data_IF_807374813372
#
_entry.id   IF_807374813372
#
_cell.length_a   1.000
_cell.length_b   1.000
_cell.length_c   1.000
_cell.angle_alpha   90.00
_cell.angle_beta   90.00
_cell.angle_gamma   90.00
#
_symmetry.space_group_name_H-M   'P 1'
#
loop_
_entity.id
_entity.type
_entity.pdbx_description
1 polymer ?
#
# COMPACT_ATOMS: atom_id res chain seq x y z
N UNK A 1 8.21 -22.01 1.48
CA UNK A 1 6.66 -21.30 1.31
C UNK A 1 6.35 -20.31 -0.26
N UNK A 2 6.06 -21.39 -0.87
CA UNK A 2 5.71 -20.99 -2.71
C UNK A 2 4.14 -21.19 -2.32
N UNK A 3 3.03 -19.99 -2.76
CA UNK A 3 2.04 -20.18 -3.14
C UNK A 3 1.23 -18.91 -2.92
N UNK A 4 1.80 -17.82 -2.60
CA UNK A 4 1.12 -16.47 -2.80
C UNK A 4 1.13 -15.75 -3.73
N UNK A 5 2.04 -15.79 -4.88
CA UNK A 5 2.39 -15.11 -6.07
C UNK A 5 1.21 -15.28 -7.03
N UNK A 6 -0.06 -15.77 -7.28
CA UNK A 6 -0.83 -16.10 -8.21
C UNK A 6 -1.72 -14.87 -7.84
N UNK A 7 -2.40 -15.05 -6.52
CA UNK A 7 -3.74 -13.97 -6.05
C UNK A 7 -3.70 -12.67 -6.29
N UNK A 8 -2.33 -12.42 -6.02
CA UNK A 8 -2.09 -10.55 -6.55
C UNK A 8 -2.32 -9.92 -7.61
N UNK A 9 -2.07 -10.32 -8.42
CA UNK A 9 -2.33 -9.94 -9.94
C UNK A 9 -3.68 -10.23 -10.25
N UNK A 10 -4.40 -11.12 -10.04
CA UNK A 10 -5.94 -11.39 -10.93
C UNK A 10 -7.01 -10.36 -9.85
N UNK A 11 -6.43 -9.80 -9.03
CA UNK A 11 -7.47 -8.64 -8.53
C UNK A 11 -7.22 -6.91 -8.80
N UNK A 12 -6.97 -6.60 -10.42
CA UNK A 12 -7.08 -5.25 -10.96
C UNK A 12 -7.66 -5.53 -11.54
N UNK A 13 -9.00 -5.08 -11.08
CA UNK A 13 -10.27 -4.56 -12.02
C UNK A 13 -10.31 -3.54 -12.08
N UNK A 14 -10.24 -2.96 -13.63
CA UNK A 14 -10.03 -1.83 -14.34
C UNK A 14 -10.93 -0.89 -13.95
N UNK A 15 -10.74 0.38 -13.39
CA UNK A 15 -10.97 1.63 -12.94
C UNK A 15 -9.84 2.36 -14.18
N UNK A 16 -11.16 3.60 -14.63
CA UNK A 16 -10.53 4.71 -15.94
C UNK A 16 -9.52 5.66 -14.77
N UNK A 17 -8.55 5.38 -15.60
CA UNK A 17 -6.97 6.23 -14.57
C UNK A 17 -7.20 7.98 -14.83
N UNK A 18 -7.47 8.56 -13.85
CA UNK A 18 -7.04 9.80 -13.80
C UNK A 18 -6.44 9.97 -12.37
N UNK A 19 -5.11 9.58 -12.33
CA UNK A 19 -3.81 9.23 -11.12
C UNK A 19 -2.81 8.75 -11.88
N UNK A 20 -2.04 10.34 -12.10
CA UNK A 20 -0.49 10.36 -12.32
C UNK A 20 0.51 8.87 -12.05
N UNK A 21 0.16 8.16 -11.54
CA UNK A 21 0.53 7.22 -10.59
C UNK A 21 0.43 5.70 -11.00
N UNK A 22 0.99 5.16 -11.98
CA UNK A 22 0.47 3.98 -12.59
C UNK A 22 0.25 2.52 -11.67
N UNK A 23 -0.26 1.81 -12.37
CA UNK A 23 -0.41 0.34 -11.24
C UNK A 23 0.97 -0.49 -10.84
N UNK A 24 1.60 -0.33 -11.73
CA UNK A 24 3.18 -1.00 -11.85
C UNK A 24 3.89 0.06 -10.72
N UNK A 25 3.56 1.49 -10.21
CA UNK A 25 4.36 1.81 -9.48
C UNK A 25 3.90 1.39 -8.06
N UNK A 26 3.01 1.45 -7.92
CA UNK A 26 2.06 0.55 -6.94
C UNK A 26 2.31 -0.17 -6.26
N UNK A 27 2.46 -1.76 -7.01
CA UNK A 27 2.85 -2.74 -6.96
C UNK A 27 4.57 -3.00 -6.47
N UNK A 28 5.38 -1.60 -7.14
CA UNK A 28 6.55 -2.03 -6.77
C UNK A 28 6.86 -1.72 -5.41
N UNK A 29 6.35 -0.26 -5.04
CA UNK A 29 6.19 0.26 -3.77
C UNK A 29 5.82 -0.71 -2.86
N UNK A 30 4.96 -1.01 -2.87
CA UNK A 30 4.27 -2.41 -1.95
C UNK A 30 5.07 -3.65 -1.54
N UNK A 31 5.81 -3.97 -3.21
CA UNK A 31 6.63 -5.20 -2.64
C UNK A 31 8.32 -4.39 -1.92
N UNK A 32 8.49 -3.41 -1.89
CA UNK A 32 9.61 -2.71 -1.06
C UNK A 32 8.87 -2.45 0.22
N UNK A 33 8.22 -1.57 0.25
CA UNK A 33 7.22 -1.79 1.79
C UNK A 33 6.74 -2.87 2.30
N UNK A 34 6.31 -4.64 2.20
CA UNK A 34 6.47 -5.71 2.43
C UNK A 34 7.93 -6.07 3.65
N UNK A 35 9.29 -5.53 3.48
CA UNK A 35 10.52 -5.66 3.09
C UNK A 35 10.34 -4.96 4.99
N UNK A 36 9.60 -3.98 5.07
CA UNK A 36 9.17 -3.53 6.79
C UNK A 36 8.47 -3.96 7.40
N UNK A 37 9.31 -4.47 8.76
CA UNK A 37 8.35 -4.76 9.40
C UNK A 37 6.84 -3.96 9.87
N UNK A 38 7.07 -2.91 10.36
CA UNK A 38 6.06 -2.20 10.35
C UNK A 38 4.50 -2.21 9.20
N UNK A 39 5.42 -2.33 8.32
CA UNK A 39 3.90 -2.79 7.33
C UNK A 39 3.54 -4.12 6.84
N UNK A 40 3.98 -4.52 7.62
CA UNK A 40 3.80 -6.26 7.75
C UNK A 40 2.89 -6.26 9.13
N UNK A 41 2.83 -5.54 9.55
CA UNK A 41 1.40 -5.51 10.78
C UNK A 41 0.29 -5.16 10.17
N UNK A 42 -0.09 -4.22 8.81
CA UNK A 42 -1.11 -4.21 8.43
C UNK A 42 -1.45 -5.39 7.36
N UNK A 43 -0.52 -5.87 6.91
CA UNK A 43 -0.66 -6.73 5.80
C UNK A 43 -1.29 -8.17 6.63
N UNK A 44 -0.76 -8.04 8.05
CA UNK A 44 -1.28 -9.59 9.05
C UNK A 44 -3.01 -9.85 9.16
N UNK A 45 -4.11 -8.17 8.65
CA UNK A 45 -4.85 -8.45 9.33
C UNK A 45 -5.52 -7.94 8.10
N UNK A 46 -6.76 -8.77 7.22
CA UNK A 46 -7.51 -8.97 6.26
C UNK A 46 -7.91 -7.81 6.31
N UNK A 47 -8.52 -6.74 6.83
CA UNK A 47 -9.09 -5.31 6.54
C UNK A 47 -8.03 -4.65 6.38
N UNK A 48 -7.23 -4.28 6.71
CA UNK A 48 -5.61 -3.43 6.47
C UNK A 48 -5.45 -4.05 5.08
N UNK A 49 -5.10 -4.87 4.73
CA UNK A 49 -4.67 -5.84 3.73
C UNK A 49 -5.97 -5.29 2.10
N UNK A 50 -7.34 -5.42 2.77
CA UNK A 50 -8.19 -5.90 1.82
C UNK A 50 -8.16 -3.61 1.50
N UNK A 51 -8.33 -2.72 2.28
CA UNK A 51 -8.12 -1.80 2.36
C UNK A 51 -7.05 -1.20 1.11
N UNK A 52 -5.28 -2.09 1.57
CA UNK A 52 -4.26 -1.28 1.04
C UNK A 52 -4.76 -1.58 -0.79
N UNK A 53 -5.28 -2.74 -0.55
CA UNK A 53 -5.38 -3.44 -2.57
C UNK A 53 -6.65 -2.56 -2.74
N UNK A 54 -7.84 -2.28 -2.58
CA UNK A 54 -8.58 -1.38 -2.98
C UNK A 54 -8.62 -0.04 -2.56
N UNK A 55 -8.21 0.65 -2.11
CA UNK A 55 -8.83 1.87 -1.39
C UNK A 55 -7.93 2.85 -2.02
N UNK A 56 -8.65 3.39 -2.79
CA UNK A 56 -7.64 5.02 -3.97
C UNK A 56 -6.82 5.24 -3.58
N UNK A 57 -6.94 5.83 -2.51
CA UNK A 57 -6.42 7.29 -1.96
C UNK A 57 -5.22 6.66 -1.11
N UNK A 58 -5.32 5.06 -0.77
CA UNK A 58 -4.05 4.22 0.38
C UNK A 58 -3.21 4.24 -1.02
N UNK A 59 -3.53 3.12 -2.23
CA UNK A 59 -2.91 3.32 -3.31
C UNK A 59 -2.39 4.26 -3.90
N UNK A 60 -2.90 5.19 -4.08
CA UNK A 60 -2.09 6.76 -4.64
C UNK A 60 -1.39 7.07 -3.87
N UNK A 61 -1.24 7.19 -2.43
CA UNK A 61 0.08 7.38 -1.54
C UNK A 61 0.97 6.88 -1.07
N UNK A 62 0.75 5.10 -1.74
CA UNK A 62 1.93 4.54 -1.80
C UNK A 62 2.55 4.49 -3.39
N UNK A 63 2.02 5.04 -4.06
CA UNK A 63 2.33 4.53 -5.78
C UNK A 63 3.43 5.98 -5.82
N UNK A 64 2.98 7.33 -5.10
CA UNK A 64 3.76 8.20 -5.45
C UNK A 64 4.99 8.56 -4.68
N UNK A 65 5.31 7.05 -4.31
CA UNK A 65 6.65 6.93 -3.22
C UNK A 65 7.66 7.24 -3.49
N UNK A 66 9.04 7.50 -3.78
CA UNK A 66 10.13 6.79 -3.99
C UNK A 66 10.78 6.17 -3.73
N UNK A 67 10.70 4.96 -4.02
CA UNK A 67 11.22 3.80 -3.72
C UNK A 67 12.96 2.97 -3.26
N UNK A 68 13.78 3.49 -4.36
CA UNK A 68 15.02 4.12 -4.54
C UNK A 68 15.35 4.48 -3.10
N UNK A 69 14.27 5.69 -2.75
CA UNK A 69 14.43 6.13 -0.71
C UNK A 69 14.50 5.66 0.01
N UNK A 70 13.71 4.50 -0.03
CA UNK A 70 13.53 3.70 1.29
C UNK A 70 14.12 2.84 1.85
N UNK A 71 15.76 2.97 1.75
CA UNK A 71 16.23 2.76 2.81
C UNK A 71 16.92 3.59 3.10
N UNK A 72 16.89 4.52 2.94
CA UNK A 72 17.04 6.27 3.85
C UNK A 72 16.45 5.76 4.97
N UNK A 73 16.38 6.28 6.57
CA UNK A 73 15.87 5.57 7.44
C UNK A 73 14.93 7.13 7.73
N UNK A 74 15.57 8.32 7.15
CA UNK A 74 14.54 9.42 7.56
C UNK A 74 13.27 9.46 6.26
N UNK A 75 13.21 9.29 5.33
CA UNK A 75 12.75 8.92 4.66
C UNK A 75 11.82 7.89 4.70
N UNK A 76 12.33 6.64 5.26
CA UNK A 76 11.35 5.76 5.63
C UNK A 76 10.75 6.12 6.89
N UNK A 77 11.14 6.65 7.47
CA UNK A 77 10.26 7.10 9.37
C UNK A 77 9.01 8.21 8.43
N UNK A 78 9.34 8.88 8.03
CA UNK A 78 8.55 9.92 7.25
C UNK A 78 6.94 9.13 6.01
N UNK A 79 7.71 8.06 5.16
CA UNK A 79 6.89 7.32 4.73
C UNK A 79 5.91 6.42 5.95
N UNK A 80 6.55 5.69 6.60
CA UNK A 80 6.23 5.28 7.44
C UNK A 80 4.78 5.73 7.50
N UNK A 81 4.95 6.81 8.74
CA UNK A 81 3.81 7.72 9.14
C UNK A 81 3.10 8.49 8.02
N UNK A 82 3.00 8.49 7.04
CA UNK A 82 2.46 9.11 6.21
C UNK A 82 1.39 8.16 5.55
N UNK A 83 2.11 7.16 5.55
CA UNK A 83 1.19 6.01 4.99
C UNK A 83 0.42 5.09 6.04
N UNK A 84 1.11 5.28 7.26
CA UNK A 84 0.34 4.71 8.53
C UNK A 84 -1.41 5.59 8.51
N UNK A 85 -0.76 6.77 8.80
CA UNK A 85 -1.89 7.77 8.94
C UNK A 85 -2.67 7.90 7.60
N UNK A 86 -2.79 7.46 6.00
CA UNK A 86 -3.71 7.35 5.58
C UNK A 86 -4.08 5.73 5.65
N UNK A 87 -4.12 4.98 5.88
CA UNK A 87 -4.24 3.81 6.32
C UNK A 87 -5.71 3.77 7.15
N UNK A 88 -4.71 3.76 8.31
CA UNK A 88 -5.40 4.18 9.47
C UNK A 88 -7.02 5.31 9.36
N UNK A 89 -6.72 6.55 8.98
CA UNK A 89 -7.88 7.73 8.52
C UNK A 89 -8.94 6.70 7.46
N UNK A 90 -8.44 5.97 6.43
CA UNK A 90 -9.31 5.61 5.81
C UNK A 90 -10.35 4.60 5.70
N UNK A 91 -9.13 3.57 7.25
CA UNK A 91 -9.70 2.26 7.77
C UNK A 91 -11.23 2.78 9.09
N UNK A 92 -10.70 3.97 9.71
CA UNK A 92 -11.81 4.56 10.29
C UNK A 92 -12.90 5.31 9.77
N UNK A 93 -13.21 5.65 8.74
CA UNK A 93 -14.15 5.67 7.38
C UNK A 93 -14.95 4.89 7.48
N UNK A 94 -14.42 3.50 7.55
CA UNK A 94 -15.07 2.16 6.38
C UNK A 94 -15.71 1.77 8.13
N UNK A 95 -15.26 1.50 8.93
CA UNK A 95 -15.51 1.18 10.14
C UNK A 95 -16.77 1.93 11.33
N UNK A 96 -16.36 3.15 11.18
CA UNK A 96 -17.55 4.09 11.63
C UNK A 96 -19.18 4.32 10.46
N UNK A 97 -19.44 3.45 10.21
CA UNK A 97 -20.72 2.47 9.78
C UNK A 97 -21.30 1.61 10.13
#
# INVERSE_FOLDING_TARGET
MRRIFLNIISIISFAPFISEVSEEEVVENVRKLKQFDWFQVYLRDERYKNLIISNKKVRYTIGILKNKKLDDPSYNNTVRTKVSNRIEKEFSKVNAK
#
